data_IF_981784605763
#
_entry.id   IF_981784605763
#
_cell.length_a   1.000
_cell.length_b   1.000
_cell.length_c   1.000
_cell.angle_alpha   90.00
_cell.angle_beta   90.00
_cell.angle_gamma   90.00
#
_symmetry.space_group_name_H-M   'P 1'
#
loop_
_entity.id
_entity.type
_entity.pdbx_description
1 polymer ?
#
# COMPACT_ATOMS: atom_id res chain seq x y z
N UNK A 1 36.20 -33.30 -48.31
CA UNK A 1 34.81 -33.71 -49.07
C UNK A 1 34.13 -33.94 -47.18
N UNK A 2 33.38 -33.16 -46.94
CA UNK A 2 32.15 -32.37 -45.54
C UNK A 2 32.05 -34.12 -44.85
N UNK A 3 31.92 -33.77 -43.26
CA UNK A 3 31.15 -34.95 -42.45
C UNK A 3 29.54 -34.50 -42.78
N UNK A 4 29.14 -35.76 -42.26
CA UNK A 4 27.88 -35.26 -41.95
C UNK A 4 27.29 -34.78 -40.99
N UNK A 5 26.09 -34.07 -40.72
CA UNK A 5 25.92 -33.03 -39.59
C UNK A 5 25.23 -33.70 -38.87
N UNK A 6 24.85 -33.02 -37.20
CA UNK A 6 23.96 -33.91 -36.62
C UNK A 6 22.61 -33.93 -36.40
N UNK A 7 22.04 -35.06 -36.19
CA UNK A 7 20.47 -35.29 -35.96
C UNK A 7 20.51 -33.98 -35.07
N UNK A 8 18.79 -33.37 -35.57
CA UNK A 8 17.77 -32.32 -35.14
C UNK A 8 17.03 -33.23 -34.39
N UNK A 9 16.95 -33.72 -33.15
CA UNK A 9 15.97 -34.66 -32.43
C UNK A 9 15.38 -33.34 -31.47
N UNK A 10 14.18 -33.34 -32.71
CA UNK A 10 13.09 -32.34 -32.13
C UNK A 10 12.09 -32.64 -31.46
N UNK A 11 12.36 -32.94 -30.02
CA UNK A 11 11.41 -33.35 -28.47
C UNK A 11 10.27 -32.12 -28.36
N UNK A 12 9.25 -32.13 -29.24
CA UNK A 12 7.94 -30.87 -28.94
C UNK A 12 8.05 -31.51 -27.35
N UNK A 13 7.65 -30.64 -26.66
CA UNK A 13 7.30 -30.62 -24.99
C UNK A 13 5.96 -30.08 -25.43
N UNK A 14 5.08 -30.70 -24.71
CA UNK A 14 3.96 -30.59 -24.77
C UNK A 14 3.14 -29.83 -23.97
N UNK A 15 2.57 -28.61 -24.02
CA UNK A 15 2.07 -26.98 -23.09
C UNK A 15 0.67 -28.17 -22.70
N UNK A 16 1.14 -28.63 -21.26
CA UNK A 16 -0.44 -28.90 -20.66
C UNK A 16 -1.23 -27.68 -20.40
N UNK A 17 -2.38 -27.71 -20.31
CA UNK A 17 -3.56 -26.95 -20.23
C UNK A 17 -3.30 -25.74 -18.93
N UNK A 18 -2.89 -24.09 -18.67
CA UNK A 18 -2.65 -23.85 -17.36
C UNK A 18 -4.12 -23.47 -17.19
N UNK A 19 -4.14 -23.82 -16.16
CA UNK A 19 -5.56 -24.02 -15.04
C UNK A 19 -5.63 -22.51 -14.57
N UNK A 20 -6.69 -21.62 -15.17
CA UNK A 20 -6.36 -20.39 -14.31
C UNK A 20 -7.31 -20.77 -13.48
N UNK A 21 -6.63 -19.77 -12.53
CA UNK A 21 -7.51 -20.16 -10.81
C UNK A 21 -8.62 -19.13 -10.94
N UNK A 22 -9.85 -19.58 -11.40
CA UNK A 22 -10.92 -18.85 -11.27
C UNK A 22 -11.17 -18.54 -9.49
N UNK A 23 -11.57 -16.87 -9.05
CA UNK A 23 -11.50 -17.07 -7.66
C UNK A 23 -13.36 -17.39 -7.54
N UNK A 24 -12.94 -18.24 -6.64
CA UNK A 24 -14.10 -19.18 -5.81
C UNK A 24 -15.32 -17.86 -5.61
N UNK A 25 -16.87 -17.90 -6.14
CA UNK A 25 -17.52 -16.75 -5.65
C UNK A 25 -17.95 -16.95 -4.68
N UNK A 26 -18.23 -15.94 -3.97
CA UNK A 26 -18.92 -15.99 -2.44
C UNK A 26 -20.64 -16.84 -2.30
N UNK A 27 -20.93 -18.15 -2.13
CA UNK A 27 -22.14 -18.82 -2.66
C UNK A 27 -23.82 -18.18 -2.15
N UNK A 28 -23.38 -16.99 -0.78
CA UNK A 28 -24.45 -16.75 -0.19
C UNK A 28 -25.21 -17.97 0.89
N UNK A 29 -24.69 -19.31 1.05
CA UNK A 29 -25.64 -20.18 1.34
C UNK A 29 -26.52 -19.88 2.88
N UNK A 30 -26.38 -18.86 3.58
CA UNK A 30 -26.86 -18.06 4.35
C UNK A 30 -26.77 -16.82 4.61
N UNK A 31 -27.65 -15.89 3.54
CA UNK A 31 -27.67 -14.70 2.76
C UNK A 31 -27.94 -13.58 4.63
N UNK A 32 -28.63 -14.33 5.08
CA UNK A 32 -29.50 -13.42 6.75
C UNK A 32 -28.22 -13.14 7.45
N UNK A 33 -27.16 -14.24 7.10
CA UNK A 33 -25.65 -14.08 8.38
C UNK A 33 -24.94 -13.06 8.03
N UNK A 34 -25.31 -11.71 9.24
CA UNK A 34 -24.75 -10.64 9.09
C UNK A 34 -23.71 -10.33 9.84
N UNK A 35 -22.51 -9.37 10.23
CA UNK A 35 -21.85 -9.07 11.16
C UNK A 35 -21.49 -7.68 11.33
N UNK A 36 -21.89 -7.08 12.07
CA UNK A 36 -21.56 -5.71 12.43
C UNK A 36 -20.00 -4.93 12.75
N UNK A 37 -19.74 -4.26 11.34
CA UNK A 37 -18.41 -3.03 12.12
C UNK A 37 -18.66 -1.96 13.10
N UNK A 38 -18.41 -1.65 14.22
CA UNK A 38 -18.61 -0.32 14.16
C UNK A 38 -17.16 0.40 14.55
N UNK A 39 -16.80 1.38 13.52
CA UNK A 39 -15.73 2.30 13.13
C UNK A 39 -15.84 3.58 13.59
N UNK A 40 -14.49 4.11 14.58
CA UNK A 40 -14.35 5.57 14.69
C UNK A 40 -14.22 5.66 15.97
N UNK A 41 -13.45 6.63 16.57
CA UNK A 41 -13.30 6.95 18.05
C UNK A 41 -14.90 7.04 18.76
N UNK A 42 -14.55 6.52 20.40
CA UNK A 42 -15.64 6.53 21.57
C UNK A 42 -16.36 7.96 20.88
N UNK A 43 -17.54 8.03 21.48
CA UNK A 43 -18.88 9.00 21.06
C UNK A 43 -18.93 9.37 19.46
N UNK A 44 -18.23 9.01 18.66
CA UNK A 44 -18.28 9.23 17.24
C UNK A 44 -17.99 7.92 16.65
N UNK A 45 -18.90 7.45 16.58
CA UNK A 45 -19.27 5.91 15.76
C UNK A 45 -19.80 5.73 14.61
N UNK A 46 -19.67 5.38 13.62
CA UNK A 46 -20.37 4.53 12.56
C UNK A 46 -20.76 3.02 12.44
N UNK A 47 -22.08 2.64 12.01
CA UNK A 47 -21.79 0.90 12.28
C UNK A 47 -22.03 0.76 10.77
N UNK A 48 -21.49 -0.43 10.26
CA UNK A 48 -21.18 -1.06 8.68
C UNK A 48 -21.75 -2.55 9.17
N UNK A 49 -22.80 -2.82 7.93
CA UNK A 49 -23.43 -4.49 8.64
C UNK A 49 -22.52 -5.11 7.04
N UNK A 50 -22.09 -5.99 6.93
CA UNK A 50 -21.17 -6.88 6.21
C UNK A 50 -22.19 -8.42 6.11
N UNK A 51 -22.36 -8.66 4.53
CA UNK A 51 -22.83 -10.56 4.49
C UNK A 51 -21.27 -11.29 5.36
N UNK A 52 -21.85 -12.01 6.44
CA UNK A 52 -20.79 -12.80 7.05
C UNK A 52 -19.99 -13.51 6.15
N UNK A 53 -20.33 -14.23 5.11
CA UNK A 53 -19.46 -14.95 3.96
C UNK A 53 -19.00 -14.25 3.13
N UNK A 54 -18.94 -13.20 3.16
CA UNK A 54 -18.00 -12.22 2.35
C UNK A 54 -17.33 -11.45 2.86
N UNK A 55 -17.32 -11.10 4.85
CA UNK A 55 -16.08 -11.22 5.23
C UNK A 55 -15.27 -12.24 5.44
N UNK A 56 -15.78 -13.42 5.28
CA UNK A 56 -14.98 -14.57 5.59
C UNK A 56 -14.29 -15.08 4.37
N UNK A 57 -14.50 -14.84 3.27
CA UNK A 57 -14.06 -15.09 2.22
C UNK A 57 -12.62 -14.13 1.82
N UNK A 58 -12.98 -12.79 2.55
CA UNK A 58 -11.64 -11.68 1.82
C UNK A 58 -10.73 -12.30 3.31
N UNK A 59 -11.47 -12.41 4.24
CA UNK A 59 -10.16 -12.52 5.51
C UNK A 59 -10.36 -13.73 6.54
N UNK A 60 -9.71 -14.49 6.84
CA UNK A 60 -9.39 -15.42 7.52
C UNK A 60 -9.61 -14.86 9.24
N UNK A 61 -8.49 -13.80 9.44
CA UNK A 61 -9.00 -13.16 10.75
C UNK A 61 -10.62 -12.57 11.23
N UNK A 62 -11.45 -12.06 10.41
CA UNK A 62 -12.56 -12.04 10.51
C UNK A 62 -13.33 -13.24 10.85
N UNK A 63 -13.32 -14.21 9.69
CA UNK A 63 -13.57 -16.07 9.84
C UNK A 63 -13.40 -16.79 11.31
N UNK A 64 -12.23 -16.13 11.80
CA UNK A 64 -12.30 -16.54 12.97
C UNK A 64 -12.46 -15.84 14.41
N UNK A 65 -12.24 -14.34 13.99
CA UNK A 65 -13.20 -13.86 15.71
C UNK A 65 -14.85 -13.78 15.43
N UNK A 66 -15.24 -14.09 14.26
CA UNK A 66 -16.89 -13.89 14.80
C UNK A 66 -17.08 -15.38 14.38
N UNK A 67 -16.51 -16.37 14.71
CA UNK A 67 -16.83 -17.89 15.26
C UNK A 67 -15.86 -18.39 16.44
N UNK A 68 -15.43 -17.17 17.06
CA UNK A 68 -14.41 -17.69 18.57
C UNK A 68 -15.48 -17.53 19.21
N UNK A 69 -14.88 -17.67 21.05
CA UNK A 69 -16.01 -17.42 22.36
C UNK A 69 -15.65 -16.14 22.58
N UNK A 70 -14.75 -15.36 21.96
CA UNK A 70 -14.64 -13.42 22.04
C UNK A 70 -15.89 -13.27 22.22
N UNK A 71 -15.62 -11.96 22.58
CA UNK A 71 -16.92 -10.54 22.35
C UNK A 71 -17.45 -10.67 20.82
N UNK A 72 -16.62 -10.50 19.85
CA UNK A 72 -17.29 -10.58 18.56
C UNK A 72 -17.75 -11.73 18.15
N UNK A 73 -17.70 -13.14 18.92
CA UNK A 73 -18.03 -14.32 18.32
C UNK A 73 -19.06 -14.15 19.30
N UNK A 74 -19.56 -13.81 19.92
CA UNK A 74 -21.13 -13.96 20.69
C UNK A 74 -21.92 -12.42 19.98
N UNK A 75 -21.58 -11.62 19.56
CA UNK A 75 -21.92 -9.83 19.78
C UNK A 75 -21.64 -10.30 17.90
N UNK A 76 -21.44 -11.03 17.48
CA UNK A 76 -21.18 -11.06 15.57
C UNK A 76 -20.47 -9.21 15.43
N UNK A 77 -19.99 -8.86 16.75
CA UNK A 77 -20.04 -6.75 16.28
C UNK A 77 -18.31 -6.72 16.50
N UNK A 78 -17.49 -6.36 15.62
CA UNK A 78 -15.96 -5.91 15.46
C UNK A 78 -16.07 -4.16 15.74
N UNK A 79 -15.41 -3.86 16.90
CA UNK A 79 -14.82 -2.45 17.19
C UNK A 79 -13.45 -1.96 16.51
N UNK A 80 -13.75 -1.09 15.61
CA UNK A 80 -12.15 -0.10 15.21
C UNK A 80 -12.42 1.07 15.80
N UNK A 81 -11.70 1.57 16.55
CA UNK A 81 -11.71 2.53 17.41
C UNK A 81 -10.58 3.84 16.51
N UNK A 82 -9.67 3.25 15.55
CA UNK A 82 -8.58 4.13 15.00
C UNK A 82 -8.63 3.90 13.76
N UNK A 83 -10.18 3.41 13.13
CA UNK A 83 -10.80 3.21 12.09
C UNK A 83 -11.13 4.37 11.68
N UNK A 84 -10.95 5.14 10.18
CA UNK A 84 -12.01 6.00 9.82
C UNK A 84 -12.98 5.66 8.91
N UNK A 85 -14.23 6.30 8.75
CA UNK A 85 -15.38 6.23 8.31
C UNK A 85 -14.66 5.55 6.52
N UNK A 86 -13.87 6.45 6.42
CA UNK A 86 -14.12 6.54 4.60
C UNK A 86 -13.19 5.40 4.34
N UNK A 87 -11.86 5.53 5.14
CA UNK A 87 -11.06 4.13 4.92
C UNK A 87 -12.06 2.90 4.81
N UNK A 88 -12.68 2.62 5.92
CA UNK A 88 -13.79 1.40 6.07
C UNK A 88 -14.88 1.33 4.40
N UNK A 89 -15.41 2.77 4.47
CA UNK A 89 -16.09 2.66 3.30
C UNK A 89 -15.52 2.23 1.65
N UNK A 90 -14.12 2.56 1.88
CA UNK A 90 -13.38 1.57 0.51
C UNK A 90 -13.32 0.28 0.83
N UNK A 91 -12.98 -0.52 1.61
CA UNK A 91 -12.86 -1.51 2.33
C UNK A 91 -14.37 -2.72 2.02
N UNK A 92 -15.54 -2.04 2.28
CA UNK A 92 -16.71 -2.08 1.79
C UNK A 92 -16.74 -2.38 0.10
N UNK A 93 -16.52 -1.37 -0.10
CA UNK A 93 -16.86 -1.57 -1.78
C UNK A 93 -15.48 -2.20 -2.56
N UNK A 94 -14.40 -2.31 -1.38
CA UNK A 94 -13.69 -3.74 -2.04
C UNK A 94 -14.10 -4.86 -1.96
N UNK A 95 -14.65 -5.18 -0.24
CA UNK A 95 -15.21 -6.74 -0.33
C UNK A 95 -16.50 -7.32 -1.44
N UNK A 96 -17.25 -6.04 -1.90
CA UNK A 96 -18.12 -6.72 -2.73
C UNK A 96 -18.03 -6.43 -4.35
N UNK A 97 -16.88 -5.50 -4.40
CA UNK A 97 -16.63 -5.06 -5.69
C UNK A 97 -15.24 -6.04 -6.70
N UNK A 98 -14.79 -5.88 -5.62
CA UNK A 98 -13.22 -5.37 -5.88
C UNK A 98 -12.44 -4.59 -6.57
N UNK A 99 -12.91 -3.31 -6.56
CA UNK A 99 -13.27 -1.97 -6.87
C UNK A 99 -12.95 -0.89 -5.99
N UNK A 100 -12.26 0.32 -6.08
CA UNK A 100 -12.83 1.20 -5.45
C UNK A 100 -13.29 2.27 -6.57
N UNK A 101 -14.29 2.85 -5.61
CA UNK A 101 -14.61 4.36 -6.40
C UNK A 101 -13.96 5.98 -6.06
N UNK A 102 -12.62 6.07 -6.69
CA UNK A 102 -11.84 6.81 -6.60
C UNK A 102 -12.13 7.77 -7.31
N UNK A 103 -11.73 9.47 -6.72
CA UNK A 103 -12.64 10.38 -7.14
C UNK A 103 -12.23 10.85 -8.57
N UNK A 104 -10.39 9.97 -8.37
CA UNK A 104 -9.97 10.85 -9.69
C UNK A 104 -10.54 10.02 -10.61
N UNK A 105 -11.58 8.73 -10.65
CA UNK A 105 -12.09 8.40 -11.69
C UNK A 105 -13.13 9.44 -12.60
N UNK A 106 -13.61 9.81 -11.96
CA UNK A 106 -14.49 11.04 -12.18
C UNK A 106 -14.00 12.16 -12.75
N UNK A 107 -14.29 12.19 -14.25
CA UNK A 107 -13.72 13.08 -15.46
C UNK A 107 -14.55 14.49 -14.71
N UNK A 108 -15.53 14.69 -13.91
CA UNK A 108 -15.93 16.10 -13.42
C UNK A 108 -15.05 16.71 -12.33
N UNK A 109 -14.03 15.36 -11.46
CA UNK A 109 -12.66 15.77 -10.79
C UNK A 109 -11.80 16.93 -11.13
N UNK A 110 -11.94 17.87 -10.67
CA UNK A 110 -10.59 19.22 -11.16
C UNK A 110 -9.54 18.54 -10.12
N UNK A 111 -8.21 17.73 -10.09
CA UNK A 111 -7.36 17.59 -9.14
C UNK A 111 -6.63 19.22 -9.73
N UNK A 112 -6.95 20.20 -8.06
CA UNK A 112 -6.33 21.54 -7.91
C UNK A 112 -4.59 20.90 -8.02
N UNK A 113 -4.21 21.10 -8.66
CA UNK A 113 -2.69 20.53 -8.95
C UNK A 113 -1.57 21.92 -8.14
N UNK A 114 -2.25 22.78 -8.10
CA UNK A 114 -1.11 24.13 -8.29
C UNK A 114 -1.25 24.22 -6.67
N UNK A 115 -2.14 23.90 -5.49
CA UNK A 115 -2.29 24.02 -3.91
C UNK A 115 -1.37 22.73 -3.31
N UNK A 116 -0.18 22.75 -2.95
CA UNK A 116 0.43 22.24 -2.32
C UNK A 116 0.01 21.50 -0.86
N UNK A 117 -0.52 20.39 -0.98
CA UNK A 117 -0.99 19.34 0.62
C UNK A 117 -2.61 20.10 0.73
N UNK A 118 -3.56 20.78 -0.13
CA UNK A 118 -4.50 20.76 0.42
C UNK A 118 -5.69 19.64 0.20
N UNK A 119 -5.86 18.66 -1.00
CA UNK A 119 -6.22 17.43 -0.63
C UNK A 119 -5.72 16.63 -0.43
N UNK A 120 -5.32 15.55 0.44
CA UNK A 120 -4.74 14.26 -0.08
C UNK A 120 -5.48 13.24 1.05
N UNK A 121 -6.77 13.71 1.61
CA UNK A 121 -7.48 12.97 2.08
C UNK A 121 -8.23 11.30 1.98
N UNK A 122 -8.33 11.24 0.25
CA UNK A 122 -8.34 9.81 -0.56
C UNK A 122 -6.97 8.95 -0.21
N UNK A 123 -5.76 9.86 -0.30
CA UNK A 123 -4.44 8.94 -0.17
C UNK A 123 -4.46 8.82 1.25
N UNK A 124 -4.69 9.22 2.21
CA UNK A 124 -4.57 8.91 3.39
C UNK A 124 -5.74 7.68 3.70
N UNK A 125 -6.76 7.83 3.29
CA UNK A 125 -7.65 6.51 3.42
C UNK A 125 -7.27 5.69 2.70
N UNK A 126 -6.76 5.37 1.48
CA UNK A 126 -5.71 4.65 0.55
C UNK A 126 -4.77 3.53 1.34
N UNK A 127 -4.26 4.55 2.26
CA UNK A 127 -2.58 4.32 3.05
C UNK A 127 -3.56 3.58 4.13
N UNK A 128 -4.53 4.07 5.32
CA UNK A 128 -5.53 3.65 6.32
C UNK A 128 -5.38 2.37 5.47
N UNK A 129 -6.45 1.89 4.90
CA UNK A 129 -6.67 0.90 4.06
C UNK A 129 -5.92 -0.57 3.40
N UNK A 130 -4.78 0.19 3.24
CA UNK A 130 -3.03 -0.97 3.09
C UNK A 130 -3.19 -1.56 4.37
N UNK A 131 -2.92 -1.03 5.89
CA UNK A 131 -2.61 -1.01 7.44
C UNK A 131 -3.84 -2.10 7.75
N UNK A 132 -5.07 -1.59 6.85
CA UNK A 132 -6.42 -2.50 8.09
C UNK A 132 -6.26 -4.07 6.81
N UNK A 133 -5.72 -3.84 5.69
CA UNK A 133 -5.42 -5.10 5.11
C UNK A 133 -4.14 -6.13 5.73
N UNK A 134 -3.08 -5.49 6.10
CA UNK A 134 -2.30 -5.97 7.14
C UNK A 134 -2.52 -6.46 8.30
N UNK A 135 -3.55 -6.10 9.04
CA UNK A 135 -4.00 -6.36 10.23
C UNK A 135 -5.24 -7.38 10.08
N UNK A 136 -5.60 -7.39 9.17
CA UNK A 136 -6.83 -8.31 9.01
C UNK A 136 -6.21 -9.40 8.02
N UNK A 137 -5.02 -9.73 7.52
CA UNK A 137 -4.21 -10.55 6.31
C UNK A 137 -4.86 -10.81 5.27
N UNK A 138 -5.32 -9.50 4.61
CA UNK A 138 -5.76 -9.46 3.37
C UNK A 138 -5.39 -9.20 2.38
N UNK A 139 -4.01 -9.30 2.08
CA UNK A 139 -3.15 -9.52 0.35
C UNK A 139 -3.75 -9.05 -0.48
N UNK A 140 -4.75 -9.33 -1.00
CA UNK A 140 -5.57 -9.07 -2.30
C UNK A 140 -6.17 -7.47 -1.79
N UNK A 141 -6.30 -6.86 -0.60
CA UNK A 141 -6.94 -5.43 -0.63
C UNK A 141 -5.37 -4.69 -0.47
N UNK A 142 -4.57 -5.35 0.23
CA UNK A 142 -3.25 -4.40 -0.33
C UNK A 142 -2.38 -4.30 -1.19
N UNK A 143 -2.59 -5.02 -2.24
CA UNK A 143 -2.14 -4.87 -3.54
C UNK A 143 -3.21 -4.00 -4.38
N UNK A 144 -4.43 -4.17 -4.83
CA UNK A 144 -5.42 -3.58 -4.77
C UNK A 144 -5.12 -2.14 -4.30
N UNK A 145 -4.81 -1.76 -2.85
CA UNK A 145 -4.94 0.16 -3.08
C UNK A 145 -3.26 0.36 -3.51
N UNK A 146 -2.17 -0.78 -3.36
CA UNK A 146 -0.85 -0.59 -3.95
C UNK A 146 -1.04 0.04 -5.46
N UNK A 147 -1.94 -0.86 -6.11
CA UNK A 147 -2.08 -0.23 -8.00
C UNK A 147 -2.96 1.20 -7.90
N UNK A 148 -3.90 1.16 -7.45
CA UNK A 148 -4.60 2.63 -6.83
C UNK A 148 -4.03 3.92 -6.79
N UNK A 149 -2.91 3.64 -5.87
CA UNK A 149 -1.75 4.63 -5.62
C UNK A 149 -0.92 5.10 -6.33
N UNK A 150 -0.12 3.73 -7.43
CA UNK A 150 0.01 3.99 -8.03
C UNK A 150 -0.35 4.50 -9.22
N UNK A 151 -1.53 4.16 -10.14
CA UNK A 151 -2.53 4.76 -10.73
C UNK A 151 -2.63 6.43 -10.68
N UNK A 152 -2.87 6.73 -9.44
CA UNK A 152 -3.19 8.13 -9.03
C UNK A 152 -1.90 8.87 -9.67
N UNK A 153 -0.89 8.29 -8.75
CA UNK A 153 0.74 8.55 -9.23
C UNK A 153 0.92 9.06 -10.78
N UNK A 154 0.35 8.02 -11.39
CA UNK A 154 1.24 8.17 -12.59
C UNK A 154 0.42 9.11 -13.90
N UNK A 155 -0.69 9.27 -13.09
CA UNK A 155 -2.08 9.66 -14.15
C UNK A 155 -2.34 10.96 -13.93
N UNK A 156 -2.25 11.65 -12.76
CA UNK A 156 -3.01 12.66 -11.92
C UNK A 156 -1.86 13.72 -11.36
N UNK A 157 -0.77 13.15 -10.75
CA UNK A 157 -0.26 13.93 -9.18
C UNK A 157 1.48 13.50 -9.69
N UNK A 158 1.91 12.44 -10.34
CA UNK A 158 3.62 12.37 -10.46
C UNK A 158 3.63 12.07 -8.97
N UNK A 159 3.66 12.15 -8.44
CA UNK A 159 4.07 11.56 -6.88
C UNK A 159 3.17 11.31 -5.86
N UNK A 160 3.76 10.95 -4.41
CA UNK A 160 2.85 10.47 -3.74
C UNK A 160 2.82 11.60 -2.42
N UNK A 161 1.43 12.03 -1.99
CA UNK A 161 1.49 13.08 -1.39
C UNK A 161 2.23 12.57 0.22
N UNK A 162 3.09 13.77 0.37
CA UNK A 162 3.82 13.96 1.68
C UNK A 162 3.04 13.83 2.85
N UNK A 163 2.21 14.34 2.92
CA UNK A 163 1.00 13.77 4.29
C UNK A 163 0.79 12.65 4.53
N UNK A 164 1.14 11.48 3.93
CA UNK A 164 0.86 10.14 4.23
C UNK A 164 1.88 9.56 4.80
N UNK A 165 3.28 10.42 4.75
CA UNK A 165 4.36 9.35 5.43
C UNK A 165 4.42 9.54 6.79
N UNK A 166 4.04 10.05 7.75
CA UNK A 166 4.22 9.71 8.82
C UNK A 166 3.29 8.83 9.08
N UNK A 167 2.53 8.93 8.66
CA UNK A 167 1.39 8.00 9.03
C UNK A 167 1.58 6.31 8.81
N UNK A 168 2.22 6.32 7.34
CA UNK A 168 3.04 4.57 7.00
C UNK A 168 4.19 4.60 8.26
N UNK A 169 4.60 5.50 8.90
CA UNK A 169 5.89 4.92 9.34
C UNK A 169 5.55 4.67 10.88
N UNK A 170 4.33 5.48 11.49
CA UNK A 170 3.49 5.19 12.56
C UNK A 170 2.62 4.04 12.36
N UNK A 171 2.41 3.44 11.60
CA UNK A 171 0.95 2.45 11.69
C UNK A 171 2.34 1.31 10.80
N UNK A 172 3.09 0.96 10.62
CA UNK A 172 4.08 0.06 9.80
C UNK A 172 5.09 -0.48 10.57
N UNK A 173 5.52 -1.65 10.42
CA UNK A 173 7.10 -2.12 11.20
C UNK A 173 8.06 -2.12 9.83
N UNK A 174 9.45 -2.56 10.58
CA UNK A 174 10.91 -1.88 9.65
C UNK A 174 10.35 -3.67 8.72
N UNK A 175 10.56 -3.06 7.44
CA UNK A 175 10.62 -3.87 6.24
C UNK A 175 9.44 -4.19 5.92
N UNK A 176 8.12 -3.67 6.48
CA UNK A 176 6.89 -3.28 5.96
C UNK A 176 7.00 -3.04 3.93
N UNK A 177 6.62 -3.60 3.20
CA UNK A 177 6.18 -3.16 1.65
C UNK A 177 6.21 -2.04 1.65
N UNK A 178 4.91 -1.28 2.21
CA UNK A 178 4.35 -0.61 1.98
C UNK A 178 5.12 0.87 2.05
N UNK A 179 6.51 0.59 3.03
CA UNK A 179 7.67 1.75 3.73
C UNK A 179 8.44 1.01 2.34
N UNK A 180 8.94 0.27 1.84
CA UNK A 180 9.61 0.02 0.69
C UNK A 180 8.76 0.55 -0.87
N UNK A 181 7.86 0.48 -0.98
CA UNK A 181 6.75 0.74 -2.31
C UNK A 181 7.26 3.00 -2.11
N UNK A 182 7.24 3.06 -0.57
CA UNK A 182 6.66 4.98 -0.91
C UNK A 182 8.51 5.26 -0.56
N UNK A 183 9.47 4.97 -0.59
CA UNK A 183 10.43 5.20 -0.69
C UNK A 183 10.59 4.85 -2.28
N UNK A 184 10.86 4.07 -2.86
CA UNK A 184 11.57 3.48 -4.31
C UNK A 184 10.59 4.42 -5.08
N UNK A 185 8.64 4.41 -4.68
CA UNK A 185 8.15 5.90 -5.37
C UNK A 185 9.22 7.21 -4.99
N UNK A 186 9.67 7.50 -4.24
CA UNK A 186 10.46 8.63 -3.55
C UNK A 186 11.57 9.29 -4.52
N UNK A 187 11.94 7.96 -4.69
CA UNK A 187 13.28 7.98 -5.75
C UNK A 187 12.90 8.21 -6.92
N UNK A 188 12.05 7.17 -7.60
CA UNK A 188 11.95 7.53 -9.08
C UNK A 188 11.30 9.10 -9.29
N UNK A 189 10.31 10.05 -8.52
CA UNK A 189 9.85 11.17 -8.47
C UNK A 189 10.58 12.27 -7.78
N UNK A 190 12.02 12.22 -7.00
CA UNK A 190 11.96 13.04 -6.57
C UNK A 190 13.78 13.80 -7.15
N UNK A 191 14.26 14.65 -6.79
CA UNK A 191 15.51 15.26 -7.69
C UNK A 191 16.40 16.04 -6.39
N UNK A 192 17.48 16.18 -6.61
CA UNK A 192 18.28 16.96 -5.70
C UNK A 192 17.91 18.07 -4.79
N UNK A 193 18.01 18.09 -3.68
CA UNK A 193 17.33 18.85 -2.87
C UNK A 193 15.57 18.91 -2.70
N UNK A 194 15.28 17.57 -3.09
CA UNK A 194 13.69 17.02 -2.29
C UNK A 194 13.92 16.69 -0.96
N UNK A 195 14.97 16.25 -0.46
CA UNK A 195 14.61 15.55 0.95
C UNK A 195 14.83 17.16 1.79
N UNK A 196 15.70 18.19 1.17
CA UNK A 196 15.21 19.56 2.13
C UNK A 196 14.18 19.99 2.13
N UNK A 197 13.80 19.96 1.03
CA UNK A 197 12.01 21.12 0.61
C UNK A 197 11.38 20.18 1.19
N UNK A 198 11.39 19.06 1.41
CA UNK A 198 10.02 18.09 1.97
C UNK A 198 10.62 17.89 3.16
N UNK A 199 11.75 18.04 3.95
CA UNK A 199 12.11 17.61 6.08
C UNK A 199 11.29 17.66 6.54
N UNK A 200 10.09 18.56 6.45
CA UNK A 200 9.16 18.95 7.77
C UNK A 200 8.43 17.20 7.70
N UNK A 201 7.54 16.49 6.34
CA UNK A 201 7.08 15.55 6.10
C UNK A 201 7.64 14.42 5.89
N UNK A 202 8.92 14.22 5.64
CA UNK A 202 9.98 12.82 5.84
C UNK A 202 10.34 12.92 7.29
N UNK A 203 9.52 11.24 7.70
CA UNK A 203 9.88 10.88 8.87
C UNK A 203 11.14 10.86 9.79
N UNK A 204 12.19 10.31 10.52
CA UNK A 204 13.38 10.36 10.78
C UNK A 204 13.99 8.74 9.89
N UNK A 205 13.14 7.67 10.26
CA UNK A 205 12.88 6.39 10.09
C UNK A 205 12.82 6.18 8.52
N UNK A 206 12.18 7.34 7.77
CA UNK A 206 11.65 7.31 6.73
C UNK A 206 13.32 7.88 5.64
N UNK A 207 13.41 8.44 6.26
CA UNK A 207 15.37 9.80 6.09
C UNK A 207 16.70 8.32 6.29
N UNK A 208 16.39 7.42 7.10
CA UNK A 208 16.99 6.23 7.11
C UNK A 208 16.91 5.63 5.94
N UNK A 209 15.91 5.26 5.31
CA UNK A 209 15.32 3.94 4.76
C UNK A 209 15.79 4.32 3.20
N UNK A 210 15.59 6.13 3.17
CA UNK A 210 16.16 6.75 2.17
C UNK A 210 17.83 7.08 2.01
N UNK A 211 18.05 6.63 3.45
CA UNK A 211 19.80 7.08 3.46
C UNK A 211 20.31 5.56 2.61
N UNK A 212 20.09 4.47 3.25
CA UNK A 212 19.95 2.84 3.26
C UNK A 212 19.98 2.28 2.03
N UNK A 213 19.00 3.02 1.05
CA UNK A 213 19.07 2.87 -0.23
C UNK A 213 19.60 3.73 -1.44
N UNK A 214 20.29 4.73 -0.88
CA UNK A 214 21.36 5.40 -1.31
C UNK A 214 22.96 5.28 -1.83
N UNK A 215 23.08 4.29 -0.62
CA UNK A 215 24.13 3.91 -0.49
C UNK A 215 24.19 2.66 -1.05
N UNK A 216 25.11 2.25 -1.77
CA UNK A 216 25.49 0.91 -2.58
C UNK A 216 25.64 -0.29 -1.59
N UNK A 217 25.09 -1.10 -1.85
CA UNK A 217 25.26 -2.35 -1.72
C UNK A 217 26.07 -3.33 -2.26
N UNK A 218 27.27 -2.35 -1.36
CA UNK A 218 29.27 -2.98 -2.33
C UNK A 218 30.35 -3.01 -1.37
N UNK A 219 30.60 -3.99 -0.84
CA UNK A 219 32.09 -4.48 -0.22
C UNK A 219 32.96 -2.92 -0.11
N UNK A 220 33.21 -2.19 0.55
CA UNK A 220 34.36 -1.21 0.67
C UNK A 220 34.18 -0.92 -0.49
N UNK A 221 34.57 0.09 -1.37
CA UNK A 221 35.35 1.41 -2.13
C UNK A 221 35.61 2.31 -0.94
N UNK A 222 36.67 2.34 -0.60
CA UNK A 222 36.95 3.60 0.35
C UNK A 222 36.98 4.64 -0.64
N UNK A 223 35.93 5.51 -0.81
CA UNK A 223 36.02 6.66 -1.47
C UNK A 223 37.03 7.62 -0.41
N UNK A 224 38.27 8.04 -0.97
CA UNK A 224 39.20 8.81 -0.20
C UNK A 224 38.94 10.02 -0.78
N UNK A 225 38.38 10.90 0.18
CA UNK A 225 38.06 12.39 -0.16
C UNK A 225 39.08 13.53 0.60
N UNK A 226 39.70 14.10 -0.32
CA UNK A 226 40.52 15.69 -0.01
C UNK A 226 39.94 16.20 1.27
N UNK A 227 40.92 16.44 2.07
CA UNK A 227 40.16 17.24 3.46
C UNK A 227 40.50 18.98 2.92
N UNK A 228 41.12 19.30 1.53
CA UNK A 228 41.54 20.38 1.65
C UNK A 228 40.35 20.80 1.00
N UNK A 229 39.60 19.87 -0.05
CA UNK A 229 38.68 20.69 -0.22
C UNK A 229 37.28 21.05 0.66
N UNK A 230 37.70 21.13 1.37
CA UNK A 230 36.74 21.75 3.16
C UNK A 230 37.32 22.58 3.65
N UNK A 231 38.89 23.25 3.31
CA UNK A 231 39.47 24.59 3.77
C UNK A 231 38.47 25.42 4.16
N UNK A 232 38.90 26.27 4.70
CA UNK A 232 37.93 27.61 4.99
C UNK A 232 39.13 28.53 4.38
N UNK A 233 38.56 29.69 3.55
CA UNK A 233 39.55 30.52 3.02
C UNK A 233 39.65 31.59 4.08
N UNK A 234 41.30 31.86 4.26
CA UNK A 234 41.28 32.83 5.14
C UNK A 234 41.05 34.20 4.27
N UNK A 235 39.76 34.91 4.36
CA UNK A 235 39.49 36.65 4.20
C UNK A 235 40.57 37.22 4.92
N UNK A 236 41.79 37.48 4.82
CA UNK A 236 42.17 38.58 5.66
C UNK A 236 41.55 40.17 5.76
N UNK A 237 41.17 40.86 6.53
CA UNK A 237 40.76 41.89 6.53
C UNK A 237 41.25 43.29 6.28
#
# INVERSE_FOLDING_TARGET
MSPPGPEDTTKSRHDGPNKKFKPSSVSFSDPKALVTFIIGPEGHTTEFIVHKEVAYHHSKVFEAAFNSQLVEGSTQTYRLADTSESAFKFMMQWLYSQKFNLLHHDPSHEVDTNTEGKDCSQDMYLTELWVLGDRFGMPALQNAVLDSMQSIVDHHRGYLPLCTYSYIYDNTTDGSLLRQYVVSSYYKQCNSGSIRRHRRWIPYEMLVDISDNLFPKKKYSIYTFDVEDFYVEDHDH
#
